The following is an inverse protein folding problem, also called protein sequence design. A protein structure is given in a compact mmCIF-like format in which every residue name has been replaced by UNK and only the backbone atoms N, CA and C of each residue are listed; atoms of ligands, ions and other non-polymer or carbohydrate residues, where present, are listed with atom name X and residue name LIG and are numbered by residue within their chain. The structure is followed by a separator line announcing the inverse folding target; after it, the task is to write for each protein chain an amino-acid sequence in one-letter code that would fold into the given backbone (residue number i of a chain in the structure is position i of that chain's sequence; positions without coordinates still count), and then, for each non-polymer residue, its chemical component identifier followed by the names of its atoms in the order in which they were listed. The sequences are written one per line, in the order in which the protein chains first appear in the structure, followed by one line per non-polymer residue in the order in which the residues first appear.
data_IF_232267036780
#
_entry.id   IF_232267036780
#
_cell.length_a   1.000
_cell.length_b   1.000
_cell.length_c   1.000
_cell.angle_alpha   90.00
_cell.angle_beta   90.00
_cell.angle_gamma   90.00
#
_symmetry.space_group_name_H-M   'P 1'
#
loop_
_entity.id
_entity.type
_entity.pdbx_description
1 polymer ?
#
# COMPACT_ATOMS: atom_id res chain seq x y z
N UNK A 1 6.49 6.31 -27.91
CA UNK A 1 5.19 5.52 -28.01
C UNK A 1 4.12 6.21 -28.34
N UNK A 2 3.31 5.97 -26.90
CA UNK A 2 2.02 6.31 -26.57
C UNK A 2 1.97 7.99 -26.64
N UNK A 3 3.06 8.33 -25.77
CA UNK A 3 3.07 9.77 -25.93
C UNK A 3 3.28 10.41 -26.96
N UNK A 4 4.51 9.94 -27.62
CA UNK A 4 4.81 10.62 -28.80
C UNK A 4 3.53 10.66 -29.75
N UNK A 5 2.78 9.75 -29.56
CA UNK A 5 1.19 9.47 -30.52
C UNK A 5 -0.07 10.36 -29.91
N UNK A 6 0.52 11.38 -29.31
CA UNK A 6 -0.69 12.13 -28.43
C UNK A 6 -1.65 11.58 -27.66
N UNK A 7 -1.66 10.98 -27.07
CA UNK A 7 -1.93 9.73 -26.44
C UNK A 7 -2.24 10.23 -24.73
N UNK A 8 -2.99 10.50 -24.45
CA UNK A 8 -3.29 11.14 -22.71
C UNK A 8 -3.19 9.81 -21.79
N UNK A 9 -1.78 9.79 -21.01
CA UNK A 9 -1.70 8.77 -19.83
C UNK A 9 -1.39 9.92 -18.53
N UNK A 10 -2.26 9.75 -17.76
CA UNK A 10 -2.40 10.18 -16.48
C UNK A 10 -1.41 9.73 -15.11
N UNK A 11 -1.65 8.37 -15.22
CA UNK A 11 -0.77 7.34 -14.02
C UNK A 11 -0.63 5.86 -14.86
N UNK A 12 0.16 5.24 -13.89
CA UNK A 12 0.52 4.07 -14.12
C UNK A 12 0.48 3.44 -12.71
N UNK A 13 -0.85 2.44 -12.89
CA UNK A 13 -1.11 1.26 -11.93
C UNK A 13 -0.11 -0.23 -11.88
N UNK A 14 0.89 0.07 -10.91
CA UNK A 14 1.09 -1.34 -9.64
C UNK A 14 0.34 -1.89 -9.12
N UNK A 15 -0.01 -3.41 -9.50
CA UNK A 15 -0.80 -4.53 -9.21
C UNK A 15 0.02 -4.77 -7.67
N UNK A 16 1.32 -4.96 -7.47
CA UNK A 16 2.07 -5.60 -6.47
C UNK A 16 1.65 -6.95 -5.78
N UNK A 17 1.41 -7.87 -6.94
CA UNK A 17 1.23 -9.34 -5.85
C UNK A 17 2.50 -9.87 -5.32
N UNK A 18 2.72 -9.41 -4.23
CA UNK A 18 4.27 -9.70 -3.97
C UNK A 18 4.23 -11.45 -2.67
N UNK A 19 5.49 -11.58 -2.79
CA UNK A 19 5.76 -12.87 -1.84
C UNK A 19 6.67 -12.57 -0.25
N UNK A 20 5.89 -12.58 1.00
CA UNK A 20 6.15 -12.78 1.96
C UNK A 20 7.82 -13.39 2.00
N UNK A 21 8.76 -14.55 0.99
CA UNK A 21 9.97 -14.80 1.71
C UNK A 21 10.68 -14.12 0.91
N UNK A 22 10.20 -13.23 -0.46
CA UNK A 22 10.81 -12.72 -1.53
C UNK A 22 10.56 -11.70 -2.47
N UNK A 23 10.27 -10.43 -1.67
CA UNK A 23 10.02 -9.04 -2.18
C UNK A 23 10.80 -7.98 -2.34
N UNK A 24 11.10 -7.19 -3.07
CA UNK A 24 11.83 -5.93 -3.34
C UNK A 24 11.69 -5.28 -1.96
N UNK A 25 12.91 -4.35 -1.99
CA UNK A 25 13.28 -3.53 -1.22
C UNK A 25 12.31 -2.20 -0.94
N UNK A 26 12.68 -1.38 0.21
CA UNK A 26 11.65 -0.47 0.18
C UNK A 26 12.15 0.69 -0.85
N UNK A 27 13.79 0.91 -1.33
CA UNK A 27 14.44 1.38 -1.72
C UNK A 27 14.20 0.81 -3.52
N UNK A 28 14.33 -0.32 -3.63
CA UNK A 28 13.70 -0.95 -5.35
C UNK A 28 11.94 -0.53 -5.74
N UNK A 29 11.07 -0.23 -4.70
CA UNK A 29 10.27 -0.12 -4.96
C UNK A 29 9.39 1.07 -5.42
N UNK A 30 10.66 2.44 -4.59
CA UNK A 30 10.51 4.27 -4.98
C UNK A 30 11.60 4.13 -5.99
N UNK A 31 12.40 3.22 -6.66
CA UNK A 31 12.98 3.74 -7.61
C UNK A 31 12.10 3.17 -8.95
N UNK A 32 11.56 2.16 -9.20
CA UNK A 32 10.90 1.91 -9.39
C UNK A 32 9.65 2.77 -9.66
N UNK A 33 8.81 3.24 -8.85
CA UNK A 33 7.59 4.26 -8.88
C UNK A 33 8.11 5.66 -9.44
N UNK A 34 9.25 6.02 -9.18
CA UNK A 34 10.16 7.54 -9.47
C UNK A 34 10.01 6.95 -11.06
N UNK A 35 10.57 5.64 -11.45
CA UNK A 35 10.97 5.57 -13.12
C UNK A 35 8.95 5.76 -13.93
N UNK A 36 8.67 5.54 -13.17
CA UNK A 36 7.16 5.52 -13.89
C UNK A 36 6.01 6.94 -13.51
N UNK A 37 6.79 7.59 -12.46
CA UNK A 37 6.75 9.07 -12.13
C UNK A 37 7.30 10.24 -13.07
N UNK A 38 8.37 9.76 -13.54
CA UNK A 38 8.71 11.02 -14.33
C UNK A 38 8.76 10.68 -15.71
N UNK A 39 7.68 9.87 -16.52
CA UNK A 39 6.76 9.69 -17.54
C UNK A 39 5.25 10.03 -17.43
N UNK A 40 5.00 9.40 -15.91
CA UNK A 40 3.58 10.13 -15.58
C UNK A 40 3.58 10.90 -14.83
N UNK A 41 1.68 11.80 -14.45
CA UNK A 41 1.34 12.49 -13.30
C UNK A 41 1.28 11.80 -11.92
N UNK A 42 0.77 10.46 -12.17
CA UNK A 42 0.52 9.51 -10.57
C UNK A 42 1.20 8.24 -10.75
N UNK A 43 1.39 7.72 -10.11
CA UNK A 43 1.41 6.33 -9.61
C UNK A 43 0.54 5.80 -8.72
N UNK A 44 0.02 4.66 -8.31
CA UNK A 44 -0.92 3.54 -7.47
C UNK A 44 -0.41 2.37 -7.30
N UNK A 45 0.19 1.66 -6.17
CA UNK A 45 -0.22 0.42 -5.89
C UNK A 45 -1.91 0.19 -5.53
N UNK A 46 -2.13 -0.74 -7.05
CA UNK A 46 -3.37 -0.80 -7.36
C UNK A 46 -4.21 -2.30 -6.61
N UNK A 47 -3.66 -3.19 -6.44
CA UNK A 47 -3.88 -4.70 -6.19
C UNK A 47 -3.28 -4.95 -4.97
N UNK A 48 -2.28 -4.62 -3.84
CA UNK A 48 -1.71 -5.12 -3.10
C UNK A 48 -1.87 -6.52 -2.35
N UNK A 49 -1.53 -7.45 -2.38
CA UNK A 49 -1.60 -8.72 -2.00
C UNK A 49 0.04 -9.25 -1.72
N UNK A 50 -0.08 -9.84 -0.44
CA UNK A 50 1.51 -10.60 0.31
C UNK A 50 1.50 -11.82 0.30
N UNK A 51 1.85 -12.19 -0.37
CA UNK A 51 1.32 -14.01 -0.09
C UNK A 51 1.82 -14.97 0.56
N UNK A 52 1.29 -15.82 1.34
CA UNK A 52 2.75 -16.81 2.23
C UNK A 52 2.35 -17.90 1.61
N UNK A 53 3.15 -18.83 1.72
CA UNK A 53 3.51 -20.25 1.42
C UNK A 53 3.47 -20.88 2.57
N UNK A 54 1.71 -21.98 2.57
CA UNK A 54 1.46 -22.81 3.31
C UNK A 54 2.42 -23.98 3.94
N UNK A 55 2.71 -24.43 5.26
CA UNK A 55 1.67 -23.93 6.15
C UNK A 55 1.97 -22.14 6.73
N UNK A 56 1.07 -21.54 7.14
CA UNK A 56 1.33 -20.09 8.18
C UNK A 56 2.07 -20.45 9.16
N UNK A 57 3.06 -19.12 9.96
CA UNK A 57 3.21 -19.28 11.06
C UNK A 57 3.83 -17.72 10.99
N UNK A 58 4.58 -17.48 12.50
CA UNK A 58 4.86 -16.56 12.64
C UNK A 58 5.63 -15.92 12.37
N UNK A 59 6.86 -16.58 11.77
CA UNK A 59 7.99 -15.82 11.03
C UNK A 59 7.72 -15.68 10.05
N UNK A 60 6.59 -16.19 8.33
CA UNK A 60 5.89 -16.32 7.59
C UNK A 60 5.11 -14.37 7.76
N UNK A 61 4.48 -14.62 8.91
CA UNK A 61 3.64 -13.30 9.21
C UNK A 61 4.26 -11.91 9.37
N UNK A 62 5.43 -12.04 10.22
CA UNK A 62 6.19 -11.18 10.28
C UNK A 62 6.93 -10.42 8.44
N UNK A 63 7.41 -11.70 8.32
CA UNK A 63 7.73 -11.31 6.69
C UNK A 63 6.51 -10.78 5.81
N UNK A 64 5.88 -11.17 5.85
CA UNK A 64 4.68 -10.53 5.07
C UNK A 64 4.30 -8.79 5.67
N UNK A 65 3.92 -8.72 7.32
CA UNK A 65 4.17 -7.59 7.48
C UNK A 65 5.21 -6.54 7.29
N UNK A 66 6.31 -6.97 6.84
CA UNK A 66 7.56 -6.16 6.73
C UNK A 66 7.29 -5.90 5.13
N UNK A 67 6.61 -6.82 3.94
CA UNK A 67 6.72 -6.34 3.47
C UNK A 67 5.62 -5.25 2.53
N UNK A 68 4.72 -5.19 3.46
CA UNK A 68 3.33 -4.10 3.68
C UNK A 68 4.18 -3.19 3.58
N UNK A 69 4.85 -3.24 4.67
CA UNK A 69 5.35 -1.79 5.82
C UNK A 69 6.31 -0.84 4.51
N UNK A 70 7.22 -2.15 3.77
CA UNK A 70 7.89 -1.47 2.60
C UNK A 70 7.28 -0.46 1.28
N UNK A 71 6.06 -1.10 0.80
CA UNK A 71 4.76 -0.68 -0.10
C UNK A 71 4.10 0.82 0.05
N UNK A 72 4.03 0.47 1.68
CA UNK A 72 3.60 2.05 2.26
C UNK A 72 4.68 2.81 2.38
N UNK A 73 5.87 2.63 2.57
CA UNK A 73 7.61 3.45 2.62
C UNK A 73 7.48 3.94 1.79
N UNK A 74 7.11 3.44 0.50
CA UNK A 74 7.59 3.68 -0.82
C UNK A 74 6.02 4.28 -1.58
N UNK A 75 4.99 4.20 -1.27
CA UNK A 75 4.31 4.87 -1.56
C UNK A 75 3.99 6.33 -0.66
N UNK A 76 4.39 6.82 0.24
CA UNK A 76 4.28 7.67 1.18
C UNK A 76 5.59 8.93 0.83
N UNK A 77 7.02 8.07 0.06
CA UNK A 77 7.91 8.47 0.15
C UNK A 77 8.12 9.35 -1.40
N UNK A 78 6.88 8.74 -2.19
CA UNK A 78 7.11 9.28 -3.69
C UNK A 78 6.22 10.01 -3.99
N UNK A 79 6.15 11.28 -4.25
CA UNK A 79 5.86 12.56 -4.32
C UNK A 79 4.22 12.23 -5.11
N UNK A 80 4.87 11.63 -6.06
CA UNK A 80 3.33 11.03 -7.45
C UNK A 80 2.64 9.61 -7.26
N UNK A 81 3.10 8.97 -5.61
CA UNK A 81 2.03 7.75 -4.98
C UNK A 81 0.79 8.54 -4.92
N UNK A 82 -0.58 8.28 -5.28
CA UNK A 82 -1.44 8.55 -5.23
C UNK A 82 -2.11 7.70 -4.06
N UNK A 83 -2.57 6.57 -3.88
CA UNK A 83 -3.04 5.98 -2.68
C UNK A 83 -2.08 3.96 -2.98
N UNK A 84 -2.94 3.18 -2.02
CA UNK A 84 -2.51 1.85 -2.73
C UNK A 84 -4.19 1.34 -2.17
N UNK A 85 -4.36 0.15 -2.73
CA UNK A 85 -5.82 -0.65 -2.68
C UNK A 85 -5.37 -1.82 -2.72
N UNK A 86 -6.05 -2.59 -1.57
CA UNK A 86 -5.99 -4.19 -1.80
C UNK A 86 -6.28 -4.60 -2.00
N UNK A 87 -6.16 -5.95 -3.20
CA UNK A 87 -7.17 -6.93 -3.38
C UNK A 87 -7.77 -7.54 -2.66
N UNK A 88 -9.09 -6.97 -2.19
CA UNK A 88 -9.52 -7.52 -1.25
C UNK A 88 -8.93 -7.53 0.25
N UNK A 89 -9.45 -7.49 0.97
CA UNK A 89 -8.54 -7.71 2.31
C UNK A 89 -9.11 -8.71 3.88
N UNK A 90 -10.21 -9.64 3.32
CA UNK A 90 -10.07 -10.69 3.87
C UNK A 90 -10.31 -12.16 3.04
N UNK A 91 -8.72 -12.67 4.16
CA UNK A 91 -8.61 -14.34 3.62
C UNK A 91 -9.12 -15.24 2.45
N UNK A 92 -10.57 -15.09 2.97
CA UNK A 92 -11.31 -16.30 2.68
C UNK A 92 -11.53 -15.85 1.44
N UNK A 93 -11.66 -14.52 1.17
CA UNK A 93 -11.94 -14.52 -0.16
C UNK A 93 -10.88 -13.63 -1.59
N UNK A 94 -9.73 -14.17 -0.80
CA UNK A 94 -8.54 -13.98 -1.11
C UNK A 94 -8.72 -15.04 -2.96
N UNK A 95 -8.51 -14.02 -4.22
CA UNK A 95 -7.99 -15.22 -4.91
C UNK A 95 -6.93 -16.03 -5.48
N UNK A 96 -5.53 -15.76 -4.04
CA UNK A 96 -4.30 -16.44 -3.97
C UNK A 96 -4.62 -17.63 -3.81
N UNK A 97 -5.19 -18.38 -3.16
CA UNK A 97 -4.91 -19.71 -2.92
C UNK A 97 -5.76 -21.33 -4.43
N UNK A 98 -6.70 -20.08 -5.40
CA UNK A 98 -7.35 -20.60 -6.20
C UNK A 98 -6.05 -20.73 -7.54
N UNK A 99 -5.02 -19.51 -7.58
CA UNK A 99 -4.47 -19.08 -8.71
C UNK A 99 -2.80 -19.89 -8.41
N UNK A 100 -2.52 -19.61 -6.71
CA UNK A 100 -1.30 -20.06 -6.35
C UNK A 100 -1.28 -21.25 -5.43
N UNK A 101 -1.45 -22.55 -6.24
CA UNK A 101 -1.49 -23.42 -5.05
C UNK A 101 -0.85 -23.67 -4.05
N UNK A 102 -0.53 -23.57 -2.63
CA UNK A 102 -0.02 -23.97 -1.53
C UNK A 102 0.67 -22.65 -1.11
N UNK A 103 -0.01 -21.49 -1.53
CA UNK A 103 0.01 -20.08 -0.98
C UNK A 103 -1.44 -19.63 -0.27
N UNK A 104 -1.55 -18.28 0.54
CA UNK A 104 -2.86 -18.49 0.60
C UNK A 104 -2.47 -16.80 2.21
N UNK A 105 -3.07 -16.96 3.09
CA UNK A 105 -3.18 -15.53 3.94
C UNK A 105 -2.49 -14.71 3.47
N UNK A 106 -2.93 -14.13 2.51
CA UNK A 106 -2.28 -12.94 1.71
C UNK A 106 -2.58 -11.92 2.02
N UNK A 107 -3.66 -11.96 2.96
CA UNK A 107 -4.39 -9.81 3.24
C UNK A 107 -4.25 -9.66 4.27
N UNK A 108 -5.04 -9.10 4.78
CA UNK A 108 -4.46 -8.32 6.53
C UNK A 108 -5.69 -9.08 7.58
N UNK A 109 -6.88 -9.59 6.97
CA UNK A 109 -7.51 -10.23 7.84
C UNK A 109 -7.96 -11.26 7.79
N UNK A 110 -7.54 -12.08 8.77
CA UNK A 110 -7.57 -13.77 8.66
C UNK A 110 -9.17 -14.40 8.80
N UNK A 111 -9.93 -15.49 8.24
CA UNK A 111 -10.99 -15.84 8.12
C UNK A 111 -11.83 -15.33 9.71
N UNK A 112 -11.18 -15.55 10.96
CA UNK A 112 -12.10 -15.37 11.96
C UNK A 112 -12.18 -13.90 12.36
N UNK A 113 -12.03 -12.92 11.25
CA UNK A 113 -11.68 -11.62 11.31
C UNK A 113 -11.14 -10.91 12.43
N UNK A 114 -10.20 -11.34 12.98
CA UNK A 114 -8.78 -10.95 13.90
C UNK A 114 -7.92 -10.42 12.44
N UNK A 115 -7.25 -9.70 12.97
CA UNK A 115 -5.82 -8.86 12.10
C UNK A 115 -4.84 -9.95 12.02
N UNK A 116 -4.07 -9.84 10.61
CA UNK A 116 -2.33 -9.70 10.39
C UNK A 116 -1.90 -8.97 11.10
N UNK A 117 -0.82 -9.29 11.59
CA UNK A 117 0.36 -8.24 11.77
C UNK A 117 0.45 -7.34 10.92
N UNK A 118 0.49 -7.91 9.74
CA UNK A 118 0.97 -7.07 8.54
C UNK A 118 -0.48 -5.21 8.64
N UNK A 119 -1.68 -5.78 9.22
CA UNK A 119 -2.88 -4.57 9.04
C UNK A 119 -1.79 -3.19 10.61
N UNK A 120 -1.34 -3.90 11.19
CA UNK A 120 -0.71 -2.87 12.10
C UNK A 120 0.36 -2.19 11.87
N UNK A 121 1.39 -2.97 10.82
CA UNK A 121 2.40 -2.98 10.49
C UNK A 121 2.18 -1.58 9.35
N UNK A 122 1.42 -1.88 8.49
CA UNK A 122 0.88 -0.58 7.64
C UNK A 122 0.44 0.56 8.56
N UNK A 123 -0.35 0.68 9.39
CA UNK A 123 -0.85 1.69 10.44
C UNK A 123 0.22 2.31 11.47
N UNK A 124 1.20 1.40 11.69
CA UNK A 124 2.31 2.01 12.05
C UNK A 124 3.00 2.64 11.16
N UNK A 125 3.21 2.39 10.40
CA UNK A 125 4.69 2.75 9.25
C UNK A 125 3.66 4.07 8.48
N UNK A 126 2.65 4.46 8.25
CA UNK A 126 1.81 5.11 7.94
C UNK A 126 1.41 6.33 9.09
N UNK A 127 1.30 6.10 10.36
CA UNK A 127 1.31 6.91 11.43
C UNK A 127 2.83 7.59 11.41
N UNK A 128 3.73 6.86 11.61
CA UNK A 128 5.16 7.12 12.01
C UNK A 128 5.99 8.15 10.50
N UNK A 129 5.58 7.82 8.98
CA UNK A 129 5.97 8.25 8.05
C UNK A 129 5.20 10.28 7.73
N UNK A 130 3.78 10.12 7.82
CA UNK A 130 2.86 11.37 8.17
C UNK A 130 3.18 11.87 9.49
N UNK A 131 3.30 11.50 10.65
CA UNK A 131 3.54 12.21 11.88
C UNK A 131 4.81 12.75 11.87
N UNK A 132 5.90 12.71 11.09
CA UNK A 132 7.29 13.42 10.92
C UNK A 132 7.28 14.11 9.50
N UNK A 133 6.02 14.43 8.58
CA UNK A 133 5.89 15.59 7.76
C UNK A 133 4.93 16.53 8.73
N UNK A 134 4.78 17.39 9.62
CA UNK A 134 3.80 18.15 9.73
C UNK A 134 3.16 18.53 8.35
N UNK A 135 1.99 18.76 7.91
CA UNK A 135 1.06 18.84 6.82
C UNK A 135 0.73 20.37 7.17
N UNK A 136 0.95 21.37 6.29
CA UNK A 136 0.42 22.70 6.84
C UNK A 136 -0.98 22.82 8.08
N UNK A 137 -1.22 22.76 9.18
CA UNK A 137 -1.39 23.01 10.30
C UNK A 137 -3.21 23.27 9.81
N UNK A 138 -4.07 22.46 9.88
CA UNK A 138 -5.70 22.71 9.51
C UNK A 138 -5.78 23.83 10.53
N UNK A 139 -5.89 25.14 10.04
CA UNK A 139 -6.22 26.25 10.85
C UNK A 139 -7.42 26.31 11.17
N UNK A 140 -8.14 25.65 12.22
CA UNK A 140 -9.51 25.58 12.68
C UNK A 140 -10.07 26.72 12.51
N UNK A 141 -10.76 27.37 11.64
CA UNK A 141 -11.56 28.34 11.41
C UNK A 141 -12.49 28.36 12.85
N UNK A 142 -11.57 29.47 13.65
CA UNK A 142 -13.06 30.07 14.40
C UNK A 142 -14.31 30.52 14.16
N UNK A 143 -15.04 29.85 14.07
CA UNK A 143 -16.69 30.38 13.91
C UNK A 143 -16.70 31.26 15.12
N UNK A 144 -16.62 32.66 14.46
CA UNK A 144 -17.09 34.03 15.31
C UNK A 144 -18.71 33.63 15.30
N UNK A 145 -18.76 33.66 16.40
CA UNK A 145 -20.63 33.03 17.25
C UNK A 145 -20.95 34.86 17.44
N UNK A 146 -21.54 35.50 16.39
CA UNK A 146 -22.02 36.78 16.27
C UNK A 146 -22.93 36.96 17.60
N UNK A 147 -22.97 37.98 18.45
CA UNK A 147 -23.90 38.00 19.15
C UNK A 147 -24.91 38.89 18.85
N UNK A 148 -26.11 38.45 18.53
CA UNK A 148 -27.42 38.92 18.04
C UNK A 148 -27.80 39.75 19.15
N UNK A 149 -27.69 41.21 19.01
CA UNK A 149 -28.67 42.14 19.87
C UNK A 149 -29.98 41.70 20.37
#
# INVERSE_FOLDING_TARGET
MLKDAGVRIDGVGMQAHLHADNHPTAEDLIATSEGYAALVDEVAFTELDVRIKTPVNDTKLEWQKECYQKVVTACVKVKACVGITLWDFYDPFSWVPDVFPGNGASLVWFEDFSKHPAYDGMVETFKKLIGEKPGPGCKRRRRSVGSKA
#
